data_IF_275875377811
#
_entry.id   IF_275875377811
#
_cell.length_a   1.000
_cell.length_b   1.000
_cell.length_c   1.000
_cell.angle_alpha   90.00
_cell.angle_beta   90.00
_cell.angle_gamma   90.00
#
_symmetry.space_group_name_H-M   'P 1'
#
loop_
_entity.id
_entity.type
_entity.pdbx_description
1 polymer ?
#
# COMPACT_ATOMS: atom_id res chain seq x y z
N UNK A 1 26.79 46.87 40.18
CA UNK A 1 25.78 45.90 39.87
C UNK A 1 25.05 45.73 38.42
N UNK A 2 25.50 45.06 37.55
CA UNK A 2 25.09 44.07 37.30
C UNK A 2 23.45 44.11 36.82
N UNK A 3 22.46 44.26 36.20
CA UNK A 3 22.39 43.96 34.93
C UNK A 3 21.60 44.52 33.62
N UNK A 4 21.43 44.67 32.49
CA UNK A 4 21.10 43.78 31.68
C UNK A 4 20.86 44.11 30.28
N UNK A 5 21.54 44.36 29.58
CA UNK A 5 21.19 43.32 28.15
C UNK A 5 20.05 43.87 26.96
N UNK A 6 20.41 43.95 26.18
CA UNK A 6 19.83 44.14 24.36
C UNK A 6 19.04 43.17 24.15
N UNK A 7 17.96 43.77 23.08
CA UNK A 7 16.84 43.22 22.70
C UNK A 7 16.00 43.83 22.32
N UNK A 8 15.98 43.54 20.89
CA UNK A 8 15.48 44.49 19.29
C UNK A 8 13.94 44.10 19.99
N UNK A 9 13.17 45.42 19.23
CA UNK A 9 11.99 45.58 19.49
C UNK A 9 11.27 44.37 18.40
N UNK A 10 10.43 43.19 18.96
CA UNK A 10 10.43 42.34 18.32
C UNK A 10 9.09 42.74 17.61
N UNK A 11 9.38 42.10 16.46
CA UNK A 11 8.74 41.80 15.07
C UNK A 11 8.46 40.69 15.49
N UNK A 12 7.31 40.45 16.47
CA UNK A 12 6.82 39.18 16.42
C UNK A 12 5.97 39.21 15.14
N UNK A 13 6.69 38.15 14.33
CA UNK A 13 6.48 37.53 12.94
C UNK A 13 5.01 36.22 13.49
N UNK A 14 4.21 36.44 14.40
CA UNK A 14 3.25 36.01 14.60
C UNK A 14 3.12 34.86 12.74
N UNK A 15 4.09 34.22 12.29
CA UNK A 15 4.36 33.06 11.45
C UNK A 15 2.70 32.52 11.69
N UNK A 16 2.10 32.46 10.93
CA UNK A 16 0.88 31.68 11.34
C UNK A 16 0.62 30.33 11.27
N UNK A 17 0.46 30.46 12.30
CA UNK A 17 0.67 28.62 13.11
C UNK A 17 0.00 27.68 11.80
N UNK A 18 -1.07 28.30 10.65
CA UNK A 18 -1.37 27.41 9.79
C UNK A 18 -0.49 26.82 8.86
N UNK A 19 0.75 26.97 9.20
CA UNK A 19 2.12 25.94 8.43
C UNK A 19 2.12 24.64 9.44
N UNK A 20 1.86 24.35 10.14
CA UNK A 20 1.36 23.18 11.29
C UNK A 20 0.33 22.62 11.12
N UNK A 21 -0.68 22.33 10.40
CA UNK A 21 -1.75 21.90 9.99
C UNK A 21 -2.35 21.71 8.21
N UNK A 22 -0.78 21.70 7.67
CA UNK A 22 -1.15 21.80 6.13
C UNK A 22 -0.51 20.18 5.64
N UNK A 23 -0.38 19.63 6.38
CA UNK A 23 0.13 18.10 6.41
C UNK A 23 -1.35 17.43 6.55
N UNK A 24 -1.62 17.29 5.03
CA UNK A 24 -2.71 16.51 4.61
C UNK A 24 -3.05 15.35 5.62
N UNK A 25 -3.70 14.86 6.02
CA UNK A 25 -4.22 13.54 6.66
C UNK A 25 -4.17 12.85 5.75
N UNK A 26 -3.42 12.59 4.23
CA UNK A 26 -3.91 12.23 2.73
C UNK A 26 -2.67 11.35 2.80
N UNK A 27 -2.06 10.54 3.77
CA UNK A 27 -0.64 9.39 3.41
C UNK A 27 -1.44 8.24 4.55
N UNK A 28 -2.76 8.33 4.61
CA UNK A 28 -3.45 7.01 5.40
C UNK A 28 -4.39 6.37 4.53
N UNK A 29 -4.51 6.64 3.22
CA UNK A 29 -5.37 6.08 2.13
C UNK A 29 -4.37 5.29 1.84
N UNK A 30 -4.49 4.00 3.04
CA UNK A 30 -4.27 2.40 3.02
C UNK A 30 -5.69 1.92 2.26
N UNK A 31 -5.75 1.66 0.96
CA UNK A 31 -6.20 0.93 0.10
C UNK A 31 -8.14 1.03 -0.08
N UNK A 32 -8.52 1.87 -0.49
CA UNK A 32 -9.97 1.80 -0.81
C UNK A 32 -10.50 0.20 -1.43
N UNK A 33 -10.68 -0.22 -0.33
CA UNK A 33 -11.62 -1.80 -0.48
C UNK A 33 -12.72 -0.68 -0.19
N UNK A 34 -13.66 -0.20 -0.60
CA UNK A 34 -15.06 0.13 -0.63
C UNK A 34 -15.56 -1.55 -0.69
N UNK A 35 -15.98 -1.94 0.56
CA UNK A 35 -16.71 -3.22 0.65
C UNK A 35 -17.93 -2.47 0.72
N UNK A 36 -18.56 -2.38 -0.37
CA UNK A 36 -20.00 -1.31 -0.80
C UNK A 36 -20.46 -3.04 -0.95
N UNK A 37 -21.24 -2.97 0.16
CA UNK A 37 -22.56 -4.12 -0.02
C UNK A 37 -23.01 -4.33 -1.36
N UNK A 38 -22.52 -5.99 -1.40
CA UNK A 38 -22.87 -6.44 -2.63
C UNK A 38 -24.23 -7.40 -2.21
N UNK A 39 -25.28 -6.20 -2.78
CA UNK A 39 -26.25 -6.73 -2.75
C UNK A 39 -26.44 -8.38 -3.95
N UNK A 40 -27.35 -8.95 -3.65
CA UNK A 40 -27.36 -10.76 -4.05
C UNK A 40 -27.36 -10.47 -5.86
N UNK A 41 -27.22 -9.38 -6.16
CA UNK A 41 -27.00 -9.50 -7.62
C UNK A 41 -25.54 -8.90 -8.63
N UNK A 42 -24.61 -8.37 -7.58
CA UNK A 42 -23.53 -7.51 -8.28
C UNK A 42 -22.46 -8.82 -8.41
N UNK A 43 -22.02 -8.96 -9.21
CA UNK A 43 -20.90 -9.97 -9.99
C UNK A 43 -20.02 -9.26 -9.86
N UNK A 44 -18.97 -9.86 -9.18
CA UNK A 44 -17.40 -9.54 -9.04
C UNK A 44 -16.40 -10.36 -9.67
N UNK A 45 -15.42 -10.01 -10.62
CA UNK A 45 -14.25 -11.10 -10.82
C UNK A 45 -13.69 -11.42 -9.97
N UNK A 46 -12.99 -12.13 -9.62
CA UNK A 46 -11.98 -12.70 -9.29
C UNK A 46 -10.25 -11.74 -9.53
N UNK A 47 -9.89 -11.44 -8.46
CA UNK A 47 -8.76 -10.42 -8.66
C UNK A 47 -7.02 -11.45 -7.67
N UNK A 48 -6.16 -11.50 -8.02
CA UNK A 48 -4.97 -12.03 -7.48
C UNK A 48 -4.88 -10.96 -6.30
N UNK A 49 -4.06 -12.10 -5.21
CA UNK A 49 -3.57 -11.15 -4.27
C UNK A 49 -2.18 -10.78 -4.79
N UNK A 50 -1.53 -9.65 -3.98
CA UNK A 50 0.14 -9.79 -4.09
C UNK A 50 0.70 -11.13 -4.26
N UNK A 51 1.68 -11.18 -5.12
CA UNK A 51 2.71 -12.37 -5.07
C UNK A 51 3.26 -12.49 -3.75
N UNK A 52 3.55 -13.60 -3.49
CA UNK A 52 4.55 -14.09 -2.26
C UNK A 52 6.00 -13.85 -2.81
N UNK A 53 6.61 -13.35 -1.63
CA UNK A 53 8.38 -13.54 -1.75
C UNK A 53 8.61 -14.72 -2.39
N UNK A 54 9.44 -14.34 -3.42
CA UNK A 54 10.60 -15.79 -4.14
C UNK A 54 11.07 -16.84 -3.07
N UNK A 55 10.72 -17.94 -3.47
CA UNK A 55 11.25 -19.11 -2.77
C UNK A 55 13.05 -18.76 -3.26
N UNK A 56 13.73 -19.31 -2.22
CA UNK A 56 15.14 -19.29 -2.50
C UNK A 56 15.45 -20.54 -3.42
N UNK A 57 16.79 -20.57 -4.11
CA UNK A 57 17.00 -20.99 -5.76
C UNK A 57 16.94 -21.94 -4.95
N UNK A 58 16.15 -23.32 -5.63
CA UNK A 58 16.49 -25.01 -5.91
C UNK A 58 17.45 -25.11 -5.96
N UNK A 59 18.03 -26.73 -5.61
CA UNK A 59 19.23 -27.19 -6.50
C UNK A 59 19.12 -27.31 -7.79
N UNK A 60 18.14 -27.39 -8.58
CA UNK A 60 18.00 -27.27 -9.71
C UNK A 60 18.01 -25.85 -10.22
N UNK A 61 18.54 -25.14 -9.44
CA UNK A 61 18.83 -23.55 -10.30
C UNK A 61 17.12 -23.02 -10.73
N UNK A 62 15.95 -23.58 -10.05
CA UNK A 62 14.80 -22.99 -10.04
C UNK A 62 14.29 -22.17 -8.47
N UNK A 63 13.23 -21.18 -8.87
CA UNK A 63 12.79 -20.25 -7.77
C UNK A 63 11.13 -20.01 -8.14
N UNK A 64 10.78 -20.50 -7.01
CA UNK A 64 8.91 -20.27 -7.29
C UNK A 64 8.87 -19.00 -6.39
N UNK A 65 7.34 -18.43 -6.96
CA UNK A 65 6.67 -17.62 -5.93
C UNK A 65 5.02 -17.97 -6.20
N UNK A 66 4.13 -17.60 -5.34
CA UNK A 66 2.69 -18.01 -5.26
C UNK A 66 1.72 -17.07 -5.31
N UNK A 67 0.20 -16.82 -5.55
CA UNK A 67 -0.61 -15.73 -5.19
C UNK A 67 -1.93 -16.89 -4.94
N UNK A 68 -2.82 -15.84 -4.41
CA UNK A 68 -4.17 -15.96 -4.64
C UNK A 68 -5.48 -15.87 -4.82
N UNK A 69 -6.35 -16.49 -5.50
CA UNK A 69 -7.91 -15.41 -6.40
C UNK A 69 -8.12 -15.28 -5.18
N UNK A 70 -7.53 -14.08 -4.37
CA UNK A 70 -8.63 -13.57 -3.06
C UNK A 70 -8.48 -12.13 -2.39
N UNK A 71 -8.11 -11.67 -3.52
CA UNK A 71 -7.87 -9.99 -3.17
C UNK A 71 -9.02 -9.19 -4.32
N UNK A 72 -9.84 -9.23 -4.80
CA UNK A 72 -11.43 -10.06 -3.83
C UNK A 72 -11.51 -11.03 -4.85
N UNK A 73 -12.00 -12.24 -3.65
CA UNK A 73 -12.46 -13.55 -4.71
C UNK A 73 -13.66 -13.26 -5.74
N UNK A 74 -14.15 -14.51 -6.63
CA UNK A 74 -15.25 -14.14 -7.57
C UNK A 74 -16.35 -14.39 -6.97
N UNK A 75 -17.47 -13.46 -6.98
CA UNK A 75 -18.83 -13.52 -6.24
C UNK A 75 -19.76 -13.69 -7.31
N UNK A 76 -20.91 -14.38 -6.92
CA UNK A 76 -22.28 -14.23 -7.80
C UNK A 76 -22.00 -14.79 -9.48
N UNK A 77 -20.92 -15.70 -9.62
CA UNK A 77 -20.82 -16.10 -10.94
C UNK A 77 -19.68 -15.10 -11.70
N UNK A 78 -18.82 -14.08 -10.90
CA UNK A 78 -17.82 -13.51 -11.84
C UNK A 78 -16.60 -14.03 -12.32
N UNK A 79 -15.70 -13.72 -13.17
CA UNK A 79 -14.96 -14.48 -13.67
C UNK A 79 -13.88 -14.78 -12.93
N UNK A 80 -13.40 -16.32 -12.66
CA UNK A 80 -12.31 -16.78 -12.19
C UNK A 80 -11.05 -15.42 -12.49
N UNK A 81 -10.09 -15.85 -12.00
CA UNK A 81 -8.36 -15.13 -11.76
C UNK A 81 -7.87 -15.67 -12.77
N UNK A 82 -7.52 -14.80 -14.11
CA UNK A 82 -6.76 -15.52 -15.32
C UNK A 82 -5.34 -15.53 -14.87
N UNK A 83 -4.61 -16.65 -15.23
CA UNK A 83 -3.29 -17.22 -15.06
C UNK A 83 -2.98 -17.92 -14.24
N UNK A 84 -1.86 -17.92 -13.44
CA UNK A 84 -1.06 -18.96 -12.86
C UNK A 84 -1.43 -18.63 -11.55
N UNK A 85 -1.52 -19.19 -10.48
CA UNK A 85 -1.40 -19.29 -9.13
C UNK A 85 0.21 -19.30 -8.61
N UNK A 86 1.00 -20.34 -9.15
CA UNK A 86 2.22 -20.64 -9.14
C UNK A 86 3.09 -20.02 -10.42
N UNK A 87 4.10 -19.80 -9.89
CA UNK A 87 5.46 -18.78 -11.33
C UNK A 87 6.55 -19.98 -10.82
N UNK A 88 7.28 -20.60 -11.49
CA UNK A 88 8.21 -20.93 -11.59
C UNK A 88 9.23 -20.50 -12.61
N UNK A 89 10.33 -19.90 -12.44
CA UNK A 89 11.62 -19.14 -13.03
C UNK A 89 13.21 -19.80 -12.60
N UNK A 90 13.80 -19.72 -13.10
CA UNK A 90 15.04 -19.92 -13.68
C UNK A 90 16.06 -18.80 -12.49
N UNK A 91 16.88 -19.08 -11.90
CA UNK A 91 17.39 -18.27 -10.71
C UNK A 91 18.39 -17.10 -12.06
N UNK A 92 18.13 -16.16 -11.51
CA UNK A 92 19.23 -15.36 -12.60
C UNK A 92 19.94 -14.73 -11.56
N UNK A 93 21.69 -15.33 -11.91
CA UNK A 93 22.74 -14.95 -11.21
C UNK A 93 22.95 -13.13 -11.18
N UNK A 94 22.17 -12.71 -10.51
CA UNK A 94 22.35 -11.18 -10.55
C UNK A 94 23.73 -10.57 -9.22
#
# INVERSE_FOLDING_TARGET
>A
MVVGQRGHRGRVLVLPIVWLYAMPSKMMQLELQEFRSCNLTCRLNGRWSKWSEWSPCSPSCHRFRTRTCTSPPPINGGHPCVGKELETVVCSEE
#
